data_IF_557137204492
#
_entry.id   IF_557137204492
#
_cell.length_a   1.000
_cell.length_b   1.000
_cell.length_c   1.000
_cell.angle_alpha   90.00
_cell.angle_beta   90.00
_cell.angle_gamma   90.00
#
_symmetry.space_group_name_H-M   'P 1'
#
loop_
_entity.id
_entity.type
_entity.pdbx_description
1 polymer ?
#
# COMPACT_ATOMS: atom_id res chain seq x y z
N UNK A 1 -11.40 -13.11 -17.57
CA UNK A 1 -12.03 -11.92 -16.62
C UNK A 1 -11.37 -12.39 -15.35
N UNK A 2 -10.81 -10.85 -15.35
CA UNK A 2 -9.43 -10.42 -14.33
C UNK A 2 -10.20 -10.53 -13.38
N UNK A 3 -10.21 -11.39 -11.87
CA UNK A 3 -10.79 -11.04 -10.60
C UNK A 3 -9.16 -10.04 -10.29
N UNK A 4 -9.21 -8.86 -9.57
CA UNK A 4 -8.38 -8.01 -8.84
C UNK A 4 -7.94 -9.26 -7.71
N UNK A 5 -6.62 -9.47 -7.65
CA UNK A 5 -6.17 -10.69 -7.05
C UNK A 5 -5.71 -9.87 -5.54
N UNK A 6 -5.95 -8.83 -5.97
CA UNK A 6 -4.95 -7.96 -4.80
C UNK A 6 -6.41 -6.94 -3.77
N UNK A 7 -7.69 -7.12 -3.88
CA UNK A 7 -8.20 -6.60 -2.83
C UNK A 7 -9.07 -7.52 -2.37
N UNK A 8 -8.16 -7.78 -0.74
CA UNK A 8 -8.71 -8.35 -0.10
C UNK A 8 -10.35 -8.82 -0.02
N UNK A 9 -11.07 -9.21 -0.21
CA UNK A 9 -12.78 -9.19 -0.22
C UNK A 9 -12.26 -9.09 2.00
N UNK A 10 -12.29 -7.70 2.45
CA UNK A 10 -12.91 -7.67 3.74
C UNK A 10 -13.81 -8.64 4.27
N UNK A 11 -13.81 -9.83 4.32
CA UNK A 11 -14.89 -10.89 4.60
C UNK A 11 -15.26 -11.05 6.06
N UNK A 12 -14.34 -10.56 6.87
CA UNK A 12 -14.45 -10.46 8.82
C UNK A 12 -14.57 -9.33 9.30
N UNK A 13 -16.29 -9.01 9.42
CA UNK A 13 -16.16 -7.60 10.09
C UNK A 13 -16.22 -7.69 11.72
N UNK A 14 -15.13 -7.47 12.02
CA UNK A 14 -14.88 -6.72 14.07
C UNK A 14 -16.76 -5.90 13.93
N UNK A 15 -17.59 -6.34 14.23
CA UNK A 15 -18.64 -5.37 13.78
C UNK A 15 -19.06 -4.67 15.07
N UNK A 16 -19.54 -5.64 16.05
CA UNK A 16 -20.27 -5.31 17.53
C UNK A 16 -19.42 -3.53 18.13
N UNK A 17 -17.86 -4.22 18.58
CA UNK A 17 -17.64 -3.18 19.27
C UNK A 17 -16.18 -2.04 19.23
N UNK A 18 -15.98 -2.24 17.80
CA UNK A 18 -15.01 -1.42 17.59
C UNK A 18 -15.78 -0.49 16.07
N UNK A 19 -16.10 -0.80 15.12
CA UNK A 19 -16.75 -0.43 13.97
C UNK A 19 -15.32 -1.08 13.24
N UNK A 20 -14.48 -1.60 12.99
CA UNK A 20 -13.07 -2.12 12.56
C UNK A 20 -13.61 -3.48 11.58
N UNK A 21 -13.36 -3.12 10.55
CA UNK A 21 -13.14 -4.73 9.79
C UNK A 21 -11.74 -4.95 9.30
N UNK A 22 -11.68 -6.11 9.62
CA UNK A 22 -10.45 -6.89 9.79
C UNK A 22 -10.06 -8.09 8.53
N UNK A 23 -9.21 -7.91 7.63
CA UNK A 23 -8.77 -9.19 7.03
C UNK A 23 -7.33 -9.59 7.10
N UNK A 24 -7.10 -10.97 7.21
CA UNK A 24 -5.61 -11.33 7.52
C UNK A 24 -5.11 -12.40 6.83
N UNK A 25 -3.97 -12.25 5.97
CA UNK A 25 -3.75 -13.71 5.60
C UNK A 25 -2.11 -13.87 5.27
N UNK A 26 -2.00 -15.05 5.79
CA UNK A 26 -0.03 -15.42 5.60
C UNK A 26 0.11 -16.07 4.11
N UNK A 27 1.01 -15.64 3.94
CA UNK A 27 1.55 -16.01 2.80
C UNK A 27 3.06 -16.75 2.79
N UNK A 28 3.16 -18.15 1.98
CA UNK A 28 4.42 -18.87 2.25
C UNK A 28 4.02 -19.67 1.21
N UNK A 29 4.61 -19.05 0.16
CA UNK A 29 4.34 -19.25 -1.23
C UNK A 29 6.24 -19.08 -2.06
N UNK A 30 6.54 -20.06 -3.21
CA UNK A 30 7.26 -19.63 -3.63
C UNK A 30 7.37 -18.06 -5.11
N UNK A 31 7.85 -17.65 -4.68
CA UNK A 31 7.60 -16.28 -5.70
C UNK A 31 9.25 -16.04 -6.62
N UNK A 32 8.43 -15.30 -7.75
CA UNK A 32 9.49 -15.04 -8.64
C UNK A 32 9.75 -13.55 -8.75
N UNK A 33 11.03 -13.12 -8.02
CA UNK A 33 11.49 -11.89 -8.28
C UNK A 33 11.48 -10.67 -9.10
N UNK A 34 11.76 -11.07 -10.90
CA UNK A 34 10.80 -10.84 -11.97
C UNK A 34 9.71 -11.09 -12.20
N UNK A 35 8.92 -11.37 -11.85
CA UNK A 35 6.92 -11.63 -11.80
C UNK A 35 6.61 -10.17 -11.36
N UNK A 36 6.22 -9.05 -12.64
CA UNK A 36 5.46 -7.96 -11.82
C UNK A 36 4.16 -8.16 -11.60
N UNK A 37 3.89 -9.42 -11.72
CA UNK A 37 2.31 -9.42 -11.03
C UNK A 37 2.40 -10.10 -9.77
N UNK A 38 3.35 -10.41 -9.08
CA UNK A 38 3.70 -10.94 -7.72
C UNK A 38 3.64 -10.47 -6.55
N UNK A 39 3.49 -8.91 -6.98
CA UNK A 39 2.67 -8.12 -5.99
C UNK A 39 2.74 -6.65 -6.66
N UNK A 40 1.52 -6.10 -7.67
CA UNK A 40 1.77 -4.99 -8.33
C UNK A 40 1.63 -4.13 -7.59
N UNK A 41 2.21 -2.97 -8.05
CA UNK A 41 2.05 -1.57 -7.27
C UNK A 41 0.39 -1.10 -7.20
N UNK A 42 -0.04 -0.97 -6.42
CA UNK A 42 -1.18 -0.99 -5.74
C UNK A 42 -1.61 0.25 -4.70
N UNK A 43 -3.27 0.47 -4.42
CA UNK A 43 -3.61 1.35 -3.44
C UNK A 43 -4.61 0.68 -3.12
N UNK A 44 -5.32 1.03 -1.66
CA UNK A 44 -6.55 0.76 -1.01
C UNK A 44 -7.29 1.53 -0.13
N UNK A 45 -8.51 1.70 0.18
CA UNK A 45 -8.60 2.61 1.31
C UNK A 45 -8.76 2.22 3.22
N UNK A 46 -7.77 0.83 3.12
CA UNK A 46 -7.64 0.37 4.27
C UNK A 46 -6.41 1.08 4.65
N UNK A 47 -5.80 0.68 5.77
CA UNK A 47 -4.26 0.12 6.65
C UNK A 47 -4.23 -1.03 6.28
N UNK A 48 -3.07 -1.02 5.54
CA UNK A 48 -2.35 -2.63 6.19
C UNK A 48 -1.20 -2.19 6.74
N UNK A 49 -1.14 -3.75 7.75
CA UNK A 49 -0.09 -4.02 8.01
C UNK A 49 0.90 -5.31 7.35
N UNK A 50 1.97 -4.75 6.71
CA UNK A 50 2.63 -6.29 6.13
C UNK A 50 3.67 -6.67 6.90
N UNK A 51 3.47 -7.42 7.85
CA UNK A 51 4.68 -7.72 8.56
C UNK A 51 5.56 -9.28 7.71
N UNK A 52 7.17 -8.42 7.48
CA UNK A 52 8.16 -9.77 7.12
C UNK A 52 8.28 -10.86 7.95
N UNK A 53 7.97 -11.96 7.68
CA UNK A 53 8.70 -13.14 8.65
C UNK A 53 9.70 -13.90 8.25
N UNK A 54 9.58 -14.18 7.21
CA UNK A 54 11.16 -14.39 6.43
C UNK A 54 11.31 -13.90 4.74
N UNK A 55 11.60 -12.87 4.18
CA UNK A 55 11.58 -12.57 2.59
C UNK A 55 12.56 -11.57 2.36
N UNK A 56 13.23 -11.79 1.21
CA UNK A 56 14.36 -10.92 0.66
C UNK A 56 13.53 -9.32 -0.04
N UNK A 57 12.78 -8.85 1.21
CA UNK A 57 12.17 -7.55 0.44
C UNK A 57 12.42 -6.21 0.61
N UNK A 58 12.17 -5.52 -0.45
CA UNK A 58 11.93 -3.68 -0.07
C UNK A 58 10.60 -3.64 -0.36
N UNK A 59 9.89 -2.54 0.57
CA UNK A 59 8.56 -1.84 0.31
C UNK A 59 9.12 -1.15 -0.55
N UNK A 60 7.44 -0.25 -1.18
CA UNK A 60 7.70 0.75 -1.85
C UNK A 60 6.41 1.39 -0.75
N UNK A 61 6.57 2.77 -0.32
CA UNK A 61 5.38 3.45 0.24
C UNK A 61 5.57 4.89 -0.28
N UNK A 62 4.51 4.89 -1.11
CA UNK A 62 4.74 6.49 -2.23
C UNK A 62 5.90 6.63 -2.77
N UNK A 63 6.98 7.34 -2.46
CA UNK A 63 8.22 7.50 -2.93
C UNK A 63 9.29 7.16 -2.41
N UNK A 64 9.42 6.35 -1.60
CA UNK A 64 10.50 5.94 -0.47
C UNK A 64 10.43 4.13 -0.86
N UNK A 65 11.58 4.15 -1.24
CA UNK A 65 11.69 2.44 -0.68
C UNK A 65 12.41 1.71 0.62
N UNK A 66 11.55 1.15 0.85
CA UNK A 66 12.31 0.60 2.57
C UNK A 66 12.76 -0.81 2.30
N UNK A 67 14.30 -0.88 3.33
CA UNK A 67 14.66 -2.70 3.17
C UNK A 67 13.81 -2.58 4.49
N UNK A 68 12.97 -4.25 4.17
CA UNK A 68 12.22 -4.71 5.51
C UNK A 68 12.61 -5.91 5.58
N UNK A 69 13.50 -5.84 6.68
CA UNK A 69 14.19 -6.99 7.14
C UNK A 69 13.39 -7.72 8.00
N UNK A 70 13.38 -9.29 8.50
CA UNK A 70 13.16 -10.41 8.65
C UNK A 70 12.35 -9.56 10.16
N UNK A 71 11.60 -9.76 10.39
CA UNK A 71 10.78 -10.07 11.84
C UNK A 71 9.89 -8.12 11.94
N UNK A 72 10.10 -7.34 10.65
CA UNK A 72 10.20 -6.03 10.68
C UNK A 72 8.78 -5.71 9.92
N UNK A 73 8.32 -4.77 10.37
CA UNK A 73 6.14 -4.34 9.44
C UNK A 73 6.78 -2.84 8.83
N UNK A 74 5.67 -2.98 7.56
CA UNK A 74 5.60 -1.51 7.24
C UNK A 74 3.87 -1.37 7.11
N UNK A 75 3.75 -0.33 7.57
CA UNK A 75 2.28 0.35 8.03
C UNK A 75 1.84 1.21 6.06
N UNK A 76 1.09 0.97 5.63
CA UNK A 76 0.55 1.64 4.41
C UNK A 76 -0.66 2.35 4.92
N UNK A 77 -0.66 3.30 4.88
CA UNK A 77 -2.11 4.22 5.26
C UNK A 77 -3.11 4.09 4.16
N UNK A 78 -4.42 4.32 4.48
CA UNK A 78 -5.05 4.50 3.29
C UNK A 78 -4.95 5.59 2.16
N UNK A 79 -5.13 5.24 1.06
CA UNK A 79 -4.33 6.08 -0.15
C UNK A 79 -2.55 5.92 -0.35
N UNK A 80 -2.29 5.65 0.49
CA UNK A 80 -0.94 4.91 0.18
C UNK A 80 -0.57 4.66 -1.37
N UNK A 81 0.18 4.46 -2.32
CA UNK A 81 0.69 3.63 -3.19
C UNK A 81 1.56 2.84 -2.69
N UNK A 82 1.48 1.75 -2.42
CA UNK A 82 2.32 0.65 -2.27
C UNK A 82 2.84 -0.50 -3.05
N UNK A 83 3.80 -1.44 -2.66
CA UNK A 83 4.32 -2.70 -3.10
C UNK A 83 5.45 -3.12 -2.31
N UNK A 84 5.28 -4.76 -2.19
CA UNK A 84 6.34 -5.22 -2.00
C UNK A 84 7.01 -5.25 -3.24
N UNK A 85 8.66 -5.38 -3.38
CA UNK A 85 9.73 -6.01 -4.32
C UNK A 85 10.60 -6.98 -3.70
N UNK A 86 10.32 -8.19 -4.22
CA UNK A 86 10.86 -9.64 -3.59
C UNK A 86 12.62 -9.38 -4.58
N UNK A 87 13.47 -9.78 -3.92
CA UNK A 87 14.74 -9.61 -4.35
C UNK A 87 15.42 -10.89 -4.96
N UNK A 88 14.79 -11.73 -4.54
CA UNK A 88 15.33 -13.57 -4.63
C UNK A 88 13.83 -14.50 -5.30
N UNK A 89 14.28 -15.02 -6.14
CA UNK A 89 13.26 -16.03 -6.38
C UNK A 89 13.46 -16.62 -5.41
N UNK A 90 12.21 -17.39 -4.12
CA UNK A 90 12.51 -18.15 -3.32
C UNK A 90 11.04 -18.06 -2.81
N UNK A 91 10.95 -18.90 -1.36
CA UNK A 91 9.71 -19.15 -0.81
C UNK A 91 10.22 -17.91 0.07
N UNK A 92 8.98 -17.28 -0.24
CA UNK A 92 8.42 -16.02 0.56
C UNK A 92 7.27 -15.85 1.94
N UNK A 93 7.94 -15.68 3.27
CA UNK A 93 7.11 -15.54 4.27
C UNK A 93 6.53 -14.61 4.73
N UNK A 94 5.26 -13.89 4.96
CA UNK A 94 5.02 -12.44 5.32
C UNK A 94 3.37 -13.09 5.58
N UNK A 95 2.94 -11.59 6.83
CA UNK A 95 1.47 -11.73 6.90
C UNK A 95 1.76 -9.96 6.93
N UNK A 96 0.10 -10.13 5.60
CA UNK A 96 -0.22 -9.04 5.99
C UNK A 96 -2.09 -8.82 6.70
N UNK A 97 -2.20 -7.66 6.91
CA UNK A 97 -3.11 -7.26 8.10
C UNK A 97 -3.72 -5.86 7.20
N UNK A 98 -5.35 -6.42 6.65
CA UNK A 98 -5.80 -4.98 6.40
C UNK A 98 -7.29 -4.79 7.42
N UNK A 99 -6.93 -3.34 7.42
CA UNK A 99 -7.42 -2.96 8.68
C UNK A 99 -8.91 -1.89 7.93
N UNK A 100 -10.12 -2.07 7.47
CA UNK A 100 -10.96 -0.61 7.31
C UNK A 100 -11.61 -0.12 8.67
N UNK A 101 -11.56 1.16 9.45
CA UNK A 101 -11.76 1.71 10.00
C UNK A 101 -12.19 3.16 10.19
N UNK A 102 -12.85 3.95 10.97
CA UNK A 102 -12.78 5.36 11.70
C UNK A 102 -11.17 5.67 11.80
N UNK A 103 -10.04 6.11 10.52
CA UNK A 103 -9.05 6.37 11.22
C UNK A 103 -9.06 7.92 12.12
N UNK A 104 -9.66 8.49 12.45
CA UNK A 104 -10.10 9.46 12.94
C UNK A 104 -10.37 8.78 14.67
N UNK A 105 -10.81 7.55 15.28
CA UNK A 105 -10.44 7.57 16.40
C UNK A 105 -9.40 7.28 16.80
N UNK A 106 -9.14 7.85 18.08
CA UNK A 106 -8.16 7.61 19.33
C UNK A 106 -6.86 6.77 19.39
N UNK A 107 -7.35 5.32 18.53
CA UNK A 107 -6.74 4.49 18.63
C UNK A 107 -5.59 4.02 17.39
N UNK A 108 -5.95 4.98 16.26
CA UNK A 108 -4.90 4.81 15.46
C UNK A 108 -4.44 6.80 15.40
N UNK A 109 -4.50 7.31 16.37
CA UNK A 109 -3.47 8.49 16.89
C UNK A 109 -2.22 8.39 16.51
N UNK A 110 -1.61 7.45 16.59
CA UNK A 110 -0.18 7.39 16.17
C UNK A 110 0.31 7.34 14.58
N UNK A 111 -0.66 7.29 13.72
CA UNK A 111 -0.81 7.38 12.44
C UNK A 111 -0.39 8.84 11.64
N UNK A 112 -1.56 9.94 12.99
CA UNK A 112 -1.34 11.10 12.48
C UNK A 112 -0.21 12.03 13.38
N UNK A 113 0.71 11.65 13.69
CA UNK A 113 2.14 12.01 14.45
C UNK A 113 2.82 12.66 13.00
N UNK A 114 3.62 13.46 13.32
CA UNK A 114 4.53 14.33 12.12
C UNK A 114 5.58 13.84 11.66
N UNK A 115 6.17 12.73 12.36
CA UNK A 115 6.70 12.24 11.67
C UNK A 115 7.07 10.49 11.45
N UNK A 116 5.67 10.15 11.11
CA UNK A 116 4.97 9.13 11.24
C UNK A 116 6.06 7.70 10.01
N UNK A 117 6.92 6.99 10.53
CA UNK A 117 7.14 6.38 9.13
C UNK A 117 6.82 5.74 8.60
N UNK A 118 6.83 4.58 8.00
CA UNK A 118 6.03 3.40 7.15
C UNK A 118 6.83 2.63 7.80
N UNK A 119 8.10 2.40 7.83
CA UNK A 119 8.99 1.52 8.48
C UNK A 119 9.04 1.10 9.67
N UNK A 120 8.70 -0.18 10.24
CA UNK A 120 8.77 -0.26 12.13
C UNK A 120 9.85 -1.67 12.13
N UNK A 121 11.32 -1.01 12.51
CA UNK A 121 11.82 -2.09 13.00
C UNK A 121 12.15 -2.35 14.55
N UNK A 122 12.37 -3.62 14.70
CA UNK A 122 11.91 -4.19 16.44
C UNK A 122 13.10 -5.02 16.95
N UNK A 123 13.29 -5.01 18.15
CA UNK A 123 14.28 -5.73 18.66
C UNK A 123 13.53 -7.43 18.46
N UNK A 124 14.71 -8.24 18.96
CA UNK A 124 14.36 -9.79 18.53
C UNK A 124 13.06 -9.94 19.41
N UNK A 125 12.76 -9.85 20.89
CA UNK A 125 11.79 -9.98 21.90
C UNK A 125 10.70 -9.64 20.85
N UNK A 126 10.54 -8.23 20.70
CA UNK A 126 9.17 -7.74 20.18
C UNK A 126 9.02 -8.37 18.62
N UNK A 127 9.60 -8.73 17.46
CA UNK A 127 9.70 -9.54 16.56
C UNK A 127 9.02 -10.80 16.82
N UNK A 128 9.24 -11.49 17.67
CA UNK A 128 8.40 -12.79 18.33
C UNK A 128 7.39 -12.37 18.95
N UNK A 129 6.94 -11.17 19.75
CA UNK A 129 6.10 -11.03 19.82
C UNK A 129 4.91 -10.82 18.74
N UNK A 130 5.28 -10.18 18.35
CA UNK A 130 4.24 -9.51 17.17
C UNK A 130 4.01 -10.50 16.16
N UNK A 131 4.99 -11.37 15.94
CA UNK A 131 4.99 -12.69 15.21
C UNK A 131 3.90 -13.92 15.24
N UNK A 132 4.12 -13.91 16.93
CA UNK A 132 3.18 -14.61 17.49
C UNK A 132 1.81 -14.33 17.42
N UNK A 133 1.27 -12.81 17.87
CA UNK A 133 0.07 -12.24 17.95
C UNK A 133 -0.27 -12.60 16.67
N UNK A 134 0.44 -12.33 15.23
CA UNK A 134 -0.44 -11.74 14.13
C UNK A 134 -0.93 -13.54 14.00
N UNK A 135 -0.11 -14.55 14.21
CA UNK A 135 -0.60 -16.23 14.13
C UNK A 135 -1.68 -16.56 14.80
N UNK A 136 -1.80 -15.54 16.07
CA UNK A 136 -3.12 -15.96 17.35
C UNK A 136 -3.96 -15.68 16.47
N UNK A 137 -4.01 -13.73 16.12
CA UNK A 137 -5.04 -13.47 15.38
C UNK A 137 -5.44 -14.15 14.15
N UNK A 138 -4.76 -14.84 12.90
CA UNK A 138 -4.96 -15.19 12.10
C UNK A 138 -5.73 -16.96 12.34
N UNK A 139 -5.26 -17.63 13.36
CA UNK A 139 -5.90 -18.71 13.68
C UNK A 139 -6.95 -18.23 14.19
N UNK A 140 -7.56 -17.49 14.83
CA UNK A 140 -8.76 -16.68 15.63
C UNK A 140 -9.45 -16.69 14.73
N UNK A 141 -9.25 -16.24 13.76
CA UNK A 141 -9.79 -15.38 12.29
C UNK A 141 -9.88 -17.12 12.08
N UNK A 142 -9.60 -18.06 11.00
CA UNK A 142 -9.84 -19.13 10.62
C UNK A 142 -10.79 -20.33 11.18
N UNK A 143 -11.02 -20.38 12.94
CA UNK A 143 -11.47 -20.51 13.69
C UNK A 143 -12.75 -20.24 13.82
N UNK A 144 -13.26 -18.95 13.44
CA UNK A 144 -14.33 -18.21 13.68
C UNK A 144 -14.65 -17.84 14.94
N UNK A 145 -13.82 -17.66 15.19
CA UNK A 145 -13.17 -17.07 17.08
C UNK A 145 -14.02 -16.16 17.78
N UNK A 146 -14.50 -15.71 18.91
CA UNK A 146 -15.28 -14.45 19.25
C UNK A 146 -14.35 -13.15 18.72
N UNK A 147 -15.18 -12.51 18.29
CA UNK A 147 -14.90 -10.48 18.01
C UNK A 147 -14.60 -10.10 19.03
N UNK A 148 -14.35 -10.16 20.65
CA UNK A 148 -13.81 -9.95 21.71
C UNK A 148 -12.06 -10.53 21.62
N UNK A 149 -11.96 -11.81 21.09
CA UNK A 149 -10.66 -12.28 20.78
C UNK A 149 -9.49 -11.69 20.03
N UNK A 150 -10.71 -11.56 18.70
CA UNK A 150 -10.16 -11.00 17.34
C UNK A 150 -9.33 -9.53 17.48
N UNK A 151 -10.70 -8.92 18.63
CA UNK A 151 -9.99 -7.34 18.50
C UNK A 151 -9.04 -7.33 19.78
N UNK A 152 -8.94 -8.28 20.73
CA UNK A 152 -7.57 -8.53 21.62
C UNK A 152 -6.56 -8.40 20.72
N UNK A 153 -6.30 -9.34 20.10
CA UNK A 153 -5.28 -9.52 19.16
C UNK A 153 -4.69 -8.20 18.52
N UNK A 154 -5.71 -7.85 17.30
CA UNK A 154 -5.76 -6.72 16.76
C UNK A 154 -5.21 -5.49 18.03
N UNK A 155 -5.60 -5.38 18.67
CA UNK A 155 -5.19 -4.02 20.27
C UNK A 155 -3.60 -4.04 20.27
N UNK A 156 -3.54 -5.16 20.96
CA UNK A 156 -1.92 -6.35 21.50
C UNK A 156 -0.76 -5.37 19.91
N UNK A 157 -1.20 -5.62 18.83
CA UNK A 157 -0.32 -5.36 17.57
C UNK A 157 0.05 -4.21 17.88
N UNK A 158 -1.26 -3.28 17.53
CA UNK A 158 -1.55 -1.64 17.20
C UNK A 158 -0.53 -1.49 18.65
N UNK A 159 -0.92 -1.88 19.84
CA UNK A 159 -0.10 -0.91 20.98
C UNK A 159 1.30 -1.65 20.80
N UNK A 160 1.94 -2.23 19.83
CA UNK A 160 3.39 -2.31 19.64
C UNK A 160 3.88 -1.36 18.85
N UNK A 161 2.88 -0.99 17.32
CA UNK A 161 3.53 -0.07 16.81
C UNK A 161 3.04 1.53 17.38
N UNK A 162 2.03 1.67 18.51
CA UNK A 162 1.95 2.76 19.07
C UNK A 162 2.77 3.35 20.15
N UNK A 163 3.71 2.39 20.60
CA UNK A 163 4.88 2.56 21.60
C UNK A 163 6.12 2.63 21.00
N UNK A 164 6.52 2.14 19.49
CA UNK A 164 7.14 2.30 18.59
C UNK A 164 7.57 3.76 17.87
N UNK A 165 8.74 4.55 18.82
CA UNK A 165 8.71 6.07 17.60
C UNK A 165 9.28 5.53 16.39
N UNK A 166 9.21 5.95 15.69
CA UNK A 166 9.76 5.66 13.51
C UNK A 166 11.45 6.07 14.34
N UNK A 167 12.10 5.16 14.00
CA UNK A 167 13.37 5.39 14.16
C UNK A 167 13.61 5.93 12.67
N UNK A 168 15.14 6.96 12.31
CA UNK A 168 15.50 6.97 11.06
C UNK A 168 15.66 6.05 10.48
N UNK A 169 14.79 5.36 9.03
CA UNK A 169 14.64 4.29 8.52
C UNK A 169 15.85 4.07 7.75
N UNK A 170 16.31 3.04 7.57
CA UNK A 170 16.98 2.82 6.07
C UNK A 170 16.47 2.88 4.91
N UNK A 171 16.25 4.14 4.22
CA UNK A 171 15.71 4.02 2.64
C UNK A 171 16.37 2.84 2.28
N UNK A 172 16.19 2.12 0.92
CA UNK A 172 16.74 1.35 -0.03
C UNK A 172 18.23 2.57 -0.13
N UNK A 173 19.13 1.78 -0.52
CA UNK A 173 20.20 2.25 -1.47
C UNK A 173 19.77 2.24 -2.52
N UNK A 174 19.32 3.57 -3.05
CA UNK A 174 19.03 3.74 -5.05
C UNK A 174 19.89 5.35 -5.06
N UNK A 175 19.89 5.14 -6.43
CA UNK A 175 20.51 6.16 -6.86
C UNK A 175 20.06 8.05 -6.18
N UNK A 176 20.62 8.88 -5.52
CA UNK A 176 19.87 9.88 -6.00
C UNK A 176 19.18 10.45 -6.52
N UNK A 177 19.49 10.87 -8.29
CA UNK A 177 19.21 10.93 -8.77
C UNK A 177 17.36 10.74 -8.82
N UNK A 178 17.48 9.13 -8.52
CA UNK A 178 16.48 8.30 -8.89
C UNK A 178 15.56 8.79 -7.90
N UNK A 179 15.85 8.86 -6.83
CA UNK A 179 15.05 9.24 -5.84
C UNK A 179 14.67 11.08 -5.67
N UNK A 180 15.06 12.09 -6.03
CA UNK A 180 14.92 13.31 -6.79
C UNK A 180 13.41 13.22 -8.01
N UNK A 181 13.73 12.14 -8.80
CA UNK A 181 12.81 11.33 -9.49
C UNK A 181 11.31 11.05 -8.78
N UNK A 182 11.33 10.46 -8.47
CA UNK A 182 10.30 9.69 -7.34
C UNK A 182 9.56 10.68 -6.99
N UNK A 183 10.08 11.61 -6.01
CA UNK A 183 9.58 13.00 -5.48
C UNK A 183 9.26 13.97 -6.10
N UNK A 184 9.84 14.45 -7.28
CA UNK A 184 9.26 15.27 -8.16
C UNK A 184 7.60 14.52 -9.14
N UNK A 185 7.57 13.17 -9.66
CA UNK A 185 6.51 12.57 -9.79
C UNK A 185 5.28 12.66 -8.81
N UNK A 186 6.09 12.19 -7.20
CA UNK A 186 4.73 12.16 -6.35
C UNK A 186 3.98 13.48 -6.15
N UNK A 187 4.85 14.80 -6.31
CA UNK A 187 4.71 16.42 -5.99
C UNK A 187 3.86 16.94 -7.11
N UNK A 188 4.36 16.11 -8.74
CA UNK A 188 4.33 17.55 -9.90
C UNK A 188 3.52 16.27 -11.03
N UNK A 189 2.99 15.11 -10.33
CA UNK A 189 2.30 13.74 -10.98
C UNK A 189 1.16 14.66 -12.02
N UNK A 190 0.06 15.32 -11.98
CA UNK A 190 -0.47 16.14 -12.67
C UNK A 190 -0.06 17.41 -13.52
N UNK A 191 0.83 17.38 -13.76
CA UNK A 191 1.66 18.74 -14.58
C UNK A 191 2.86 17.80 -15.55
N UNK A 192 3.11 16.70 -15.07
CA UNK A 192 3.82 16.12 -15.98
C UNK A 192 3.70 14.96 -17.58
N UNK A 193 3.15 16.19 -18.49
CA UNK A 193 2.78 15.51 -19.79
C UNK A 193 2.83 14.10 -19.92
N UNK A 194 4.03 13.75 -19.74
CA UNK A 194 5.04 12.74 -20.40
C UNK A 194 6.14 12.22 -19.92
N UNK A 195 6.95 11.20 -19.72
CA UNK A 195 8.04 10.51 -19.04
C UNK A 195 9.18 11.35 -20.00
N UNK A 196 9.28 11.88 -21.11
CA UNK A 196 9.96 13.05 -21.55
C UNK A 196 10.16 13.91 -20.59
N UNK A 197 8.85 14.63 -19.91
CA UNK A 197 9.52 15.80 -18.90
C UNK A 197 10.41 15.48 -18.30
N UNK A 198 10.08 14.32 -17.57
CA UNK A 198 10.89 13.45 -16.60
C UNK A 198 12.59 13.50 -17.09
N UNK A 199 12.38 13.38 -18.24
CA UNK A 199 14.09 13.19 -19.00
C UNK A 199 14.27 14.54 -19.13
N UNK A 200 14.22 15.38 -19.32
CA UNK A 200 14.75 16.40 -19.70
C UNK A 200 14.59 17.62 -18.14
N UNK A 201 13.97 16.93 -16.96
CA UNK A 201 13.78 17.92 -16.30
C UNK A 201 15.03 17.41 -15.36
N UNK A 202 15.34 16.15 -14.79
CA UNK A 202 16.57 15.41 -14.86
C UNK A 202 17.64 14.89 -15.14
N UNK A 203 17.88 15.45 -16.54
CA UNK A 203 19.05 14.92 -17.36
C UNK A 203 19.47 13.71 -17.48
N UNK A 204 18.74 13.02 -17.27
CA UNK A 204 18.67 11.41 -17.59
C UNK A 204 18.19 10.87 -19.02
N UNK A 205 19.31 9.80 -19.06
CA UNK A 205 18.48 9.27 -20.38
C UNK A 205 17.31 7.98 -20.12
N UNK A 206 16.77 7.76 -21.52
CA UNK A 206 15.23 7.12 -21.30
C UNK A 206 16.18 5.38 -20.88
N UNK A 207 16.75 5.32 -21.42
CA UNK A 207 17.89 3.91 -21.29
C UNK A 207 18.11 3.87 -19.69
N UNK A 208 18.72 4.83 -19.10
CA UNK A 208 19.20 4.87 -17.77
C UNK A 208 17.98 5.28 -16.81
N UNK A 209 16.56 6.01 -17.10
CA UNK A 209 15.71 6.17 -16.15
C UNK A 209 14.73 4.38 -16.10
N UNK A 210 14.85 3.97 -17.32
CA UNK A 210 14.15 2.47 -17.36
C UNK A 210 14.48 1.20 -16.98
N UNK A 211 16.63 1.68 -17.10
CA UNK A 211 16.86 0.33 -16.03
C UNK A 211 16.79 0.59 -14.69
N UNK A 212 16.56 1.83 -13.98
CA UNK A 212 16.31 2.34 -12.73
C UNK A 212 15.09 1.72 -12.34
N UNK A 213 13.95 2.54 -13.23
CA UNK A 213 12.79 1.66 -12.44
C UNK A 213 12.97 0.50 -12.34
N UNK A 214 13.19 -0.59 -14.15
CA UNK A 214 13.33 -1.88 -13.74
C UNK A 214 14.36 -2.22 -12.41
N UNK A 215 15.21 -1.78 -12.15
CA UNK A 215 16.22 -2.96 -11.02
C UNK A 215 15.61 -2.48 -9.66
N UNK A 216 14.92 -1.43 -9.56
CA UNK A 216 14.69 -0.92 -8.33
C UNK A 216 12.97 -1.22 -7.87
N UNK A 217 12.35 -0.37 -8.90
CA UNK A 217 10.95 -0.43 -8.51
C UNK A 217 9.81 -1.30 -9.48
N UNK A 218 10.41 -2.31 -10.23
CA UNK A 218 10.11 -3.94 -10.85
C UNK A 218 9.22 -3.45 -11.89
N UNK A 219 8.49 -1.86 -12.27
CA UNK A 219 7.81 -1.57 -12.85
C UNK A 219 8.62 -0.53 -14.05
N UNK A 220 7.40 0.50 -15.05
CA UNK A 220 8.11 1.28 -15.83
C UNK A 220 8.05 2.42 -15.63
N UNK A 221 9.16 3.53 -16.11
CA UNK A 221 7.94 5.02 -15.54
C UNK A 221 6.68 5.56 -15.78
N UNK A 222 6.56 5.17 -16.90
CA UNK A 222 5.10 4.99 -17.18
C UNK A 222 3.99 4.32 -16.45
N UNK A 223 3.97 3.38 -16.39
CA UNK A 223 3.41 2.43 -15.13
C UNK A 223 3.01 2.97 -13.82
N UNK A 224 4.55 3.12 -13.61
CA UNK A 224 4.53 4.25 -12.03
C UNK A 224 4.06 5.85 -12.27
N UNK A 225 3.62 6.84 -13.17
CA UNK A 225 3.37 7.88 -13.22
C UNK A 225 1.59 7.25 -13.23
N UNK A 226 1.34 6.52 -14.12
CA UNK A 226 0.13 6.12 -14.43
C UNK A 226 -0.99 5.35 -12.93
N UNK A 227 0.13 4.75 -12.28
CA UNK A 227 -0.22 4.48 -10.75
C UNK A 227 -0.59 5.55 -9.82
N UNK A 228 0.19 6.18 -9.88
CA UNK A 228 0.49 7.37 -9.18
C UNK A 228 -0.93 8.22 -9.33
N UNK A 229 -0.83 8.94 -10.38
CA UNK A 229 -2.39 9.31 -11.12
C UNK A 229 -3.69 8.77 -10.42
N UNK A 230 -3.61 7.72 -10.70
CA UNK A 230 -5.08 6.54 -10.53
C UNK A 230 -5.10 6.50 -9.00
N UNK A 231 -4.29 6.53 -7.93
CA UNK A 231 -3.84 6.58 -6.74
C UNK A 231 -4.71 8.31 -6.25
N UNK A 232 -4.65 8.98 -7.07
CA UNK A 232 -4.87 10.71 -6.53
C UNK A 232 -6.43 10.54 -7.32
N UNK A 233 -7.04 9.74 -8.47
CA UNK A 233 -8.38 9.76 -8.80
C UNK A 233 -8.98 8.87 -7.73
N UNK A 234 -8.63 8.11 -7.33
CA UNK A 234 -9.13 7.36 -5.90
C UNK A 234 -9.34 7.94 -4.84
N UNK A 235 -8.63 8.76 -4.27
CA UNK A 235 -8.93 10.02 -3.46
C UNK A 235 -9.93 10.85 -3.75
N UNK A 236 -9.90 11.45 -4.98
CA UNK A 236 -10.86 12.68 -5.50
C UNK A 236 -11.91 11.42 -5.56
N UNK A 237 -12.28 10.50 -5.73
CA UNK A 237 -13.64 9.73 -5.88
C UNK A 237 -14.19 9.65 -4.49
N UNK A 238 -12.95 9.41 -3.21
CA UNK A 238 -13.52 9.03 -2.24
C UNK A 238 -13.73 9.91 -1.30
N UNK A 239 -13.12 11.24 -2.02
CA UNK A 239 -14.09 12.55 -1.46
C UNK A 239 -15.25 13.66 -2.05
N UNK A 240 -15.76 12.60 -2.70
CA UNK A 240 -16.75 12.92 -3.46
C UNK A 240 -16.59 13.88 -4.84
N UNK A 241 -15.64 13.99 -5.34
CA UNK A 241 -15.52 14.36 -6.33
C UNK A 241 -15.97 13.71 -7.60
N UNK A 242 -16.41 14.58 -8.80
CA UNK A 242 -16.96 13.68 -9.80
C UNK A 242 -16.16 12.82 -10.44
N UNK A 243 -16.40 12.04 -11.60
CA UNK A 243 -15.57 11.15 -12.57
C UNK A 243 -14.56 11.98 -13.06
N UNK A 244 -14.88 12.75 -14.08
CA UNK A 244 -14.69 14.15 -15.08
C UNK A 244 -13.62 14.64 -13.61
N UNK A 245 -13.64 15.24 -12.43
CA UNK A 245 -12.69 16.00 -11.93
C UNK A 245 -11.80 15.70 -11.46
N UNK A 246 -12.21 14.05 -11.14
CA UNK A 246 -11.30 13.13 -10.39
C UNK A 246 -10.02 12.70 -11.80
N UNK A 247 -10.46 12.58 -13.01
CA UNK A 247 -9.90 12.57 -14.44
C UNK A 247 -8.85 13.65 -14.98
N UNK A 248 -9.48 14.97 -14.60
CA UNK A 248 -8.51 15.50 -14.74
C UNK A 248 -7.83 16.34 -13.36
N UNK A 249 -7.89 16.31 -12.29
CA UNK A 249 -7.12 17.10 -11.35
C UNK A 249 -6.10 15.62 -11.25
N UNK A 250 -6.28 14.76 -11.58
CA UNK A 250 -5.29 13.62 -11.27
C UNK A 250 -4.01 13.59 -12.58
N UNK A 251 -4.71 14.61 -13.46
CA UNK A 251 -3.38 15.02 -14.30
C UNK A 251 -3.72 14.00 -16.19
N UNK A 252 -4.67 13.22 -16.24
CA UNK A 252 -4.96 12.91 -17.28
C UNK A 252 -6.09 13.56 -18.09
N UNK A 253 -4.96 13.97 -19.39
CA UNK A 253 -5.69 14.65 -21.06
C UNK A 253 -6.88 13.72 -21.32
N UNK A 254 -7.13 12.65 -20.90
CA UNK A 254 -7.78 11.43 -21.85
C UNK A 254 -9.06 10.80 -21.33
N UNK A 255 -10.03 11.03 -20.98
CA UNK A 255 -11.13 10.49 -19.50
C UNK A 255 -11.51 9.34 -19.65
N UNK A 256 -11.48 8.79 -21.30
CA UNK A 256 -11.59 7.84 -22.14
C UNK A 256 -10.21 6.53 -21.60
N UNK A 257 -9.51 7.32 -21.72
CA UNK A 257 -7.74 6.46 -21.22
C UNK A 257 -8.10 5.91 -19.84
N UNK A 258 -8.29 7.01 -19.34
CA UNK A 258 -8.10 7.22 -17.82
C UNK A 258 -9.74 5.71 -17.18
N UNK A 259 -10.31 5.98 -17.84
CA UNK A 259 -11.71 5.21 -17.59
C UNK A 259 -11.40 3.69 -17.85
N UNK A 260 -10.12 3.46 -19.35
CA UNK A 260 -10.30 1.82 -19.41
C UNK A 260 -8.77 2.09 -18.36
N UNK A 261 -7.69 2.32 -18.29
CA UNK A 261 -6.80 2.32 -17.19
C UNK A 261 -7.25 1.89 -15.43
N UNK A 262 -8.33 2.57 -15.09
CA UNK A 262 -9.05 2.71 -14.09
C UNK A 262 -10.01 1.17 -13.84
N UNK A 263 -10.58 0.94 -14.88
CA UNK A 263 -11.04 -0.44 -15.02
C UNK A 263 -10.31 -1.22 -15.33
N UNK A 264 -9.29 -1.48 -15.95
CA UNK A 264 -7.79 -2.49 -15.34
C UNK A 264 -7.18 -2.54 -14.42
N UNK A 265 -7.07 -1.48 -13.42
CA UNK A 265 -6.30 -1.73 -12.35
C UNK A 265 -7.14 -1.83 -10.93
N UNK A 266 -8.33 -1.85 -11.75
CA UNK A 266 -9.33 -2.12 -9.83
C UNK A 266 -10.56 -2.60 -10.50
N UNK A 267 -10.81 -3.51 -11.69
CA UNK A 267 -11.72 -4.30 -12.02
C UNK A 267 -12.87 -3.70 -12.25
N UNK A 268 -13.33 -2.50 -11.82
CA UNK A 268 -14.96 -1.40 -11.77
C UNK A 268 -14.61 -0.19 -12.35
N UNK A 269 -15.44 0.54 -13.04
CA UNK A 269 -15.34 2.07 -13.70
C UNK A 269 -15.25 2.70 -12.68
N UNK A 270 -14.91 3.98 -12.95
CA UNK A 270 -15.14 5.14 -11.63
C UNK A 270 -15.91 5.54 -11.27
N UNK A 271 -17.19 5.14 -12.18
CA UNK A 271 -18.13 5.48 -11.50
C UNK A 271 -18.77 4.16 -10.39
N UNK A 272 -18.63 2.97 -11.00
CA UNK A 272 -18.90 2.20 -10.37
C UNK A 272 -18.17 1.58 -8.73
N UNK A 273 -17.04 2.33 -8.87
CA UNK A 273 -16.25 2.94 -7.73
C UNK A 273 -16.67 3.26 -6.69
N UNK A 274 -17.23 4.75 -7.29
CA UNK A 274 -17.83 5.89 -6.24
C UNK A 274 -18.96 5.45 -6.32
N UNK A 275 -20.12 4.83 -6.72
CA UNK A 275 -21.17 4.33 -5.93
C UNK A 275 -21.00 3.21 -5.07
N UNK A 276 -20.04 2.43 -4.98
CA UNK A 276 -19.79 1.35 -3.50
C UNK A 276 -19.51 2.58 -2.31
N UNK A 277 -18.63 3.37 -2.55
CA UNK A 277 -18.22 4.18 -1.55
C UNK A 277 -19.40 5.07 -1.06
N UNK A 278 -20.32 5.11 -1.93
CA UNK A 278 -21.50 6.04 -1.36
C UNK A 278 -22.23 4.92 -0.95
N UNK A 279 -22.81 3.96 -0.86
CA UNK A 279 -23.68 3.16 -0.36
C UNK A 279 -22.86 2.03 0.76
N UNK A 280 -21.54 2.49 0.99
CA UNK A 280 -21.03 1.87 2.20
C UNK A 280 -21.03 3.14 3.22
N UNK A 281 -21.47 3.46 4.56
CA UNK A 281 -21.90 4.18 5.67
C UNK A 281 -20.42 4.52 5.86
N UNK A 282 -19.49 3.62 5.93
CA UNK A 282 -18.16 4.38 6.59
C UNK A 282 -17.51 4.48 6.06
N UNK A 283 -17.44 5.54 4.72
CA UNK A 283 -16.85 5.98 3.84
C UNK A 283 -17.44 7.23 3.41
N UNK A 284 -18.42 7.99 4.88
CA UNK A 284 -19.15 9.46 4.75
C UNK A 284 -18.61 9.92 5.87
N UNK A 285 -17.55 10.47 5.98
CA UNK A 285 -17.53 11.57 6.43
C UNK A 285 -16.11 12.60 5.89
#
# INVERSE_FOLDING_TARGET
>A
MYEPKYLPQLNEAISAFSGIRLSIVHHNEYLYCDDPDADPLHIHNCLEIFLNVSSDISFLVNNNLYLVPDGDAVISCPGDIHRGIFHKSAVQEYVCIWIDADFTSPIFSFLRKGDFSPLFSFDEQTKKKLQYLAFSLLDVCKKEGSELEKTSYLLQILTIFEKKMPHDTAQADIPETLQKILDDIHENFFEICSVNNILASHFVSSATLTRWFRKYLHTSPREYLESVRLSNAVLLLSNGHSVTDACMRSGFSDCSHFIVLFKKKFGETPLQYKKKLNTNPSFQT
#
